data_IF_037339064149
#
_entry.id   IF_037339064149
#
_cell.length_a   1.000
_cell.length_b   1.000
_cell.length_c   1.000
_cell.angle_alpha   90.00
_cell.angle_beta   90.00
_cell.angle_gamma   90.00
#
_symmetry.space_group_name_H-M   'P 1'
#
loop_
_entity.id
_entity.type
_entity.pdbx_description
1 polymer ?
#
# COMPACT_ATOMS: atom_id res chain seq x y z
N UNK A 1 -19.67 12.29 -7.45
CA UNK A 1 -20.52 11.98 -6.32
C UNK A 1 -19.47 12.13 -5.45
N UNK A 2 -19.19 12.90 -4.68
CA UNK A 2 -18.05 13.20 -3.06
C UNK A 2 -19.03 12.51 -2.10
N UNK A 3 -19.15 11.27 -1.79
CA UNK A 3 -19.38 10.77 -0.77
C UNK A 3 -18.78 11.04 0.27
N UNK A 4 -19.19 11.86 1.26
CA UNK A 4 -18.66 11.77 2.80
C UNK A 4 -19.04 10.41 3.87
N UNK A 5 -17.72 10.47 4.42
CA UNK A 5 -17.49 8.71 5.08
C UNK A 5 -18.53 9.32 6.33
N UNK A 6 -19.51 7.82 6.22
CA UNK A 6 -19.86 7.50 7.41
C UNK A 6 -18.78 7.76 8.54
N UNK A 7 -19.14 7.86 9.57
CA UNK A 7 -18.24 7.97 10.82
C UNK A 7 -17.35 6.63 11.37
N UNK A 8 -18.41 5.49 11.06
CA UNK A 8 -17.20 4.22 11.20
C UNK A 8 -16.53 3.73 10.14
N UNK A 9 -16.72 4.20 8.68
CA UNK A 9 -16.03 3.82 7.76
C UNK A 9 -14.46 4.72 7.58
N UNK A 10 -14.90 5.98 8.39
CA UNK A 10 -13.33 6.93 8.68
C UNK A 10 -12.48 5.96 9.83
N UNK A 11 -13.24 5.36 11.23
CA UNK A 11 -12.84 4.87 12.11
C UNK A 11 -11.92 3.61 11.24
N UNK A 12 -12.27 2.85 10.77
CA UNK A 12 -12.15 1.70 9.88
C UNK A 12 -11.03 1.71 9.19
N UNK A 13 -11.14 2.96 8.06
CA UNK A 13 -9.65 2.48 7.75
C UNK A 13 -8.91 3.39 8.28
N UNK A 14 -8.91 4.04 9.29
CA UNK A 14 -7.78 4.60 10.22
C UNK A 14 -6.80 3.72 10.88
N UNK A 15 -8.07 2.37 11.49
CA UNK A 15 -7.32 1.34 12.05
C UNK A 15 -6.71 0.52 11.06
N UNK A 16 -7.31 0.25 10.14
CA UNK A 16 -6.44 -0.88 8.58
C UNK A 16 -5.06 0.20 8.64
N UNK A 17 -5.28 0.98 8.71
CA UNK A 17 -3.62 1.92 7.71
C UNK A 17 -2.80 1.57 9.69
N UNK A 18 -3.55 1.66 10.65
CA UNK A 18 -2.75 1.28 11.83
C UNK A 18 -2.07 -0.12 11.95
N UNK A 19 -3.17 -1.06 11.52
CA UNK A 19 -2.63 -2.21 11.12
C UNK A 19 -2.06 -2.53 10.09
N UNK A 20 -2.02 -2.04 9.26
CA UNK A 20 -0.92 -2.19 8.09
C UNK A 20 0.63 -1.92 8.26
N UNK A 21 0.79 -0.60 8.91
CA UNK A 21 2.06 -0.38 9.48
C UNK A 21 2.15 -1.20 10.87
N UNK A 22 1.81 -1.81 11.65
CA UNK A 22 2.06 -2.92 12.31
C UNK A 22 2.49 -4.50 11.84
N UNK A 23 1.62 -4.84 10.43
CA UNK A 23 2.56 -5.91 9.83
C UNK A 23 3.69 -5.40 8.94
N UNK A 24 3.92 -3.95 8.70
CA UNK A 24 5.31 -3.61 8.10
C UNK A 24 6.42 -3.62 9.10
N UNK A 25 6.13 -3.41 10.48
CA UNK A 25 7.20 -3.21 11.34
C UNK A 25 7.09 -4.93 11.77
N UNK A 26 6.16 -5.85 12.30
CA UNK A 26 6.57 -7.12 12.04
C UNK A 26 7.52 -7.81 11.25
N UNK A 27 7.11 -7.61 10.08
CA UNK A 27 7.91 -7.90 9.10
C UNK A 27 9.02 -7.43 8.77
N UNK A 28 9.82 -6.08 9.10
CA UNK A 28 10.81 -5.41 9.32
C UNK A 28 11.90 -6.23 10.74
N UNK A 29 10.97 -6.69 11.26
CA UNK A 29 11.74 -7.48 12.79
C UNK A 29 11.83 -8.83 12.56
N UNK A 30 11.00 -9.51 11.94
CA UNK A 30 11.23 -10.58 11.27
C UNK A 30 12.40 -10.98 10.31
N UNK A 31 12.76 -10.15 9.26
CA UNK A 31 13.87 -9.85 8.47
C UNK A 31 15.32 -9.60 9.59
N UNK A 32 15.27 -8.49 10.35
CA UNK A 32 15.83 -8.16 11.19
C UNK A 32 16.70 -9.46 12.15
N UNK A 33 15.89 -10.40 11.80
CA UNK A 33 15.97 -12.01 13.13
C UNK A 33 15.30 -12.01 14.28
N UNK A 34 14.44 -11.00 14.38
CA UNK A 34 13.23 -11.38 15.70
C UNK A 34 12.76 -13.04 15.61
N UNK A 35 12.10 -13.15 16.69
CA UNK A 35 11.68 -14.98 16.50
C UNK A 35 9.88 -14.24 16.33
N UNK A 36 10.18 -13.73 15.26
CA UNK A 36 8.26 -13.77 14.45
C UNK A 36 8.14 -13.99 12.91
N UNK A 37 7.39 -14.93 12.58
CA UNK A 37 7.07 -15.17 11.28
C UNK A 37 7.21 -14.33 10.45
N UNK A 38 7.91 -14.35 9.46
CA UNK A 38 8.20 -13.35 8.10
C UNK A 38 7.12 -13.50 7.58
N UNK A 39 6.84 -14.76 7.15
CA UNK A 39 5.44 -15.31 6.29
C UNK A 39 4.14 -14.82 6.60
N UNK A 40 3.88 -14.96 7.69
CA UNK A 40 2.79 -14.42 8.54
C UNK A 40 2.91 -12.95 8.34
N UNK A 41 3.53 -11.96 8.57
CA UNK A 41 3.69 -10.31 8.25
C UNK A 41 3.59 -10.30 7.00
N UNK A 42 4.10 -10.53 6.15
CA UNK A 42 3.93 -10.68 4.69
C UNK A 42 2.34 -10.79 3.92
N UNK A 43 1.88 -11.89 5.12
CA UNK A 43 0.28 -12.05 4.44
C UNK A 43 -0.38 -10.72 5.43
N UNK A 44 -0.33 -10.73 6.34
CA UNK A 44 -1.06 -9.36 6.84
C UNK A 44 -0.70 -8.03 6.15
N UNK A 45 0.65 -7.73 5.70
CA UNK A 45 0.73 -6.98 4.73
C UNK A 45 0.22 -6.91 3.65
N UNK A 46 -0.23 -8.02 2.58
CA UNK A 46 -0.80 -8.23 1.64
C UNK A 46 -1.94 -8.34 2.00
N UNK A 47 -2.85 -8.50 2.92
CA UNK A 47 -4.53 -8.57 3.15
C UNK A 47 -4.99 -7.01 3.40
N UNK A 48 -4.09 -6.74 4.38
CA UNK A 48 -4.34 -5.03 4.98
C UNK A 48 -3.96 -4.37 3.94
N UNK A 49 -3.45 -4.38 2.80
CA UNK A 49 -2.85 -3.13 1.19
C UNK A 49 -3.78 -3.96 0.74
N UNK A 50 -4.84 -5.12 0.23
CA UNK A 50 -5.61 -5.08 -0.92
C UNK A 50 -7.06 -4.53 0.33
N UNK A 51 -7.11 -4.98 1.31
CA UNK A 51 -8.57 -4.30 1.92
C UNK A 51 -8.53 -2.86 1.86
N UNK A 52 -7.52 -2.16 1.97
CA UNK A 52 -7.01 -0.45 1.82
C UNK A 52 -7.52 -0.34 0.33
N UNK A 53 -6.93 -0.43 -0.45
CA UNK A 53 -7.36 -0.67 -1.88
C UNK A 53 -8.39 -0.90 -2.42
N UNK A 54 -9.09 -1.76 -1.75
CA UNK A 54 -10.74 -2.09 -2.54
C UNK A 54 -11.62 -0.99 -1.98
N UNK A 55 -11.22 -0.64 -0.63
CA UNK A 55 -12.19 0.58 0.06
C UNK A 55 -11.87 1.98 -0.43
N UNK A 56 -10.15 1.95 -1.04
CA UNK A 56 -10.06 3.27 -1.87
C UNK A 56 -10.95 3.71 -3.26
N UNK A 57 -10.52 2.17 -4.08
CA UNK A 57 -10.94 2.08 -5.27
C UNK A 57 -12.67 2.37 -4.85
N UNK A 58 -13.22 1.56 -4.43
CA UNK A 58 -14.84 1.58 -4.00
C UNK A 58 -15.25 3.13 -3.73
N UNK A 59 -14.59 3.99 -3.28
CA UNK A 59 -14.38 5.20 -3.06
C UNK A 59 -14.41 6.32 -3.57
N UNK A 60 -13.56 6.19 -4.73
CA UNK A 60 -13.11 7.13 -5.83
C UNK A 60 -12.46 6.19 -6.93
N UNK A 61 -13.59 5.28 -7.82
CA UNK A 61 -12.64 4.28 -9.05
C UNK A 61 -11.81 4.85 -9.85
N UNK A 62 -11.87 6.84 -10.11
CA UNK A 62 -11.08 7.39 -11.13
C UNK A 62 -9.41 7.51 -10.34
N UNK A 63 -8.83 7.22 -9.20
CA UNK A 63 -7.80 7.12 -8.64
C UNK A 63 -6.85 6.47 -9.32
N UNK A 64 -7.27 5.15 -9.75
CA UNK A 64 -6.46 4.11 -10.85
C UNK A 64 -5.93 4.76 -11.58
N UNK A 65 -6.89 5.33 -12.28
CA UNK A 65 -6.06 6.51 -13.45
C UNK A 65 -4.92 7.91 -13.37
N UNK A 66 -4.96 7.93 -12.38
CA UNK A 66 -3.91 8.84 -11.87
C UNK A 66 -2.49 8.03 -11.61
N UNK A 67 -1.16 9.03 -11.80
CA UNK A 67 -0.23 8.33 -11.27
C UNK A 67 0.13 7.78 -9.65
N UNK A 68 -1.01 8.60 -9.14
CA UNK A 68 -1.54 7.48 -7.74
C UNK A 68 -1.24 6.66 -7.93
N UNK A 69 -2.61 5.89 -8.54
CA UNK A 69 -3.19 4.74 -9.06
C UNK A 69 -1.88 4.07 -9.54
N UNK A 70 -1.01 4.20 -10.36
CA UNK A 70 0.04 3.35 -11.22
C UNK A 70 1.28 2.93 -10.22
N UNK A 71 1.37 4.14 -9.17
CA UNK A 71 2.34 4.05 -8.17
C UNK A 71 1.76 2.75 -6.93
N UNK A 72 0.45 2.68 -6.95
CA UNK A 72 -0.54 1.93 -6.00
C UNK A 72 -0.14 0.29 -6.43
N UNK A 73 -0.67 -0.08 -8.19
CA UNK A 73 -0.39 -0.53 -8.55
C UNK A 73 1.00 -1.63 -8.39
N UNK A 74 2.37 -1.13 -8.87
CA UNK A 74 3.68 -1.40 -8.81
C UNK A 74 3.63 -1.29 -7.70
N UNK A 75 3.33 -0.88 -6.13
CA UNK A 75 3.39 -1.02 -4.60
C UNK A 75 2.73 -2.91 -4.45
N UNK A 76 1.84 -2.80 -4.92
CA UNK A 76 0.79 -3.97 -4.63
C UNK A 76 1.86 -5.88 -5.77
N UNK A 77 2.38 -5.04 -6.59
CA UNK A 77 3.12 -5.83 -7.90
C UNK A 77 4.42 -6.24 -6.88
N UNK A 78 4.84 -5.64 -6.38
CA UNK A 78 6.49 -5.89 -5.58
C UNK A 78 5.98 -6.15 -4.19
N UNK A 79 4.34 -5.80 -3.39
CA UNK A 79 3.91 -6.83 -2.17
C UNK A 79 3.77 -8.55 -2.28
N UNK A 80 3.33 -8.65 -3.59
CA UNK A 80 2.84 -9.95 -4.03
C UNK A 80 4.46 -10.88 -4.53
N UNK A 81 5.17 -9.83 -5.12
CA UNK A 81 6.12 -10.67 -5.45
C UNK A 81 7.24 -11.24 -3.89
N UNK A 82 6.78 -10.72 -2.90
CA UNK A 82 8.20 -10.55 -1.63
C UNK A 82 7.02 -11.47 -0.90
N UNK A 83 5.54 -12.04 -1.32
CA UNK A 83 5.11 -13.16 -1.16
C UNK A 83 6.33 -14.35 -1.24
N UNK A 84 5.68 -14.49 -2.05
CA UNK A 84 5.97 -15.19 -3.18
C UNK A 84 7.58 -16.18 -3.01
N UNK A 85 8.30 -14.95 -3.46
CA UNK A 85 9.45 -15.34 -3.10
C UNK A 85 10.75 -14.91 -1.40
N UNK A 86 11.17 -15.79 -0.91
CA UNK A 86 11.39 -15.47 0.10
C UNK A 86 13.52 -14.74 0.26
N UNK A 87 13.33 -15.03 -1.11
CA UNK A 87 15.21 -14.47 -1.45
C UNK A 87 15.19 -13.12 -1.91
N UNK A 88 14.08 -12.56 -2.21
CA UNK A 88 13.95 -11.47 -2.11
C UNK A 88 13.82 -10.52 -1.34
N UNK A 89 13.03 -10.98 -0.49
CA UNK A 89 12.21 -10.25 0.67
C UNK A 89 12.65 -9.05 1.16
N UNK A 90 14.00 -9.10 1.57
CA UNK A 90 14.53 -8.18 1.94
C UNK A 90 14.94 -7.00 1.43
N UNK A 91 15.26 -7.37 0.17
CA UNK A 91 15.45 -6.24 -0.88
C UNK A 91 14.32 -5.40 -1.13
N UNK A 92 13.53 -6.30 -1.61
CA UNK A 92 12.10 -5.76 -1.87
C UNK A 92 11.59 -4.96 -0.34
N UNK A 93 11.46 -5.39 0.54
CA UNK A 93 10.56 -4.56 1.56
C UNK A 93 11.75 -3.37 1.74
N UNK A 94 12.77 -2.99 1.64
CA UNK A 94 13.64 -1.63 1.25
C UNK A 94 13.29 -1.28 0.50
N UNK A 95 13.20 -1.47 -0.83
CA UNK A 95 12.80 -0.86 -1.81
C UNK A 95 11.24 -0.44 -1.55
N UNK A 96 10.87 -0.90 -0.54
CA UNK A 96 8.71 -0.46 -1.09
C UNK A 96 9.20 0.53 0.13
N UNK A 97 9.81 0.52 1.76
CA UNK A 97 9.79 1.49 2.26
C UNK A 97 10.38 2.29 1.75
N UNK A 98 11.50 2.87 1.58
CA UNK A 98 12.33 3.73 0.74
C UNK A 98 11.49 4.44 0.07
N UNK A 99 10.94 3.47 -1.13
CA UNK A 99 10.19 4.18 -1.99
C UNK A 99 8.64 4.82 -1.63
N UNK A 100 8.10 4.11 -0.69
CA UNK A 100 6.99 4.90 -0.48
C UNK A 100 6.98 6.25 0.50
N UNK A 101 8.26 6.25 1.14
CA UNK A 101 8.34 7.31 1.99
C UNK A 101 9.24 8.38 1.43
N UNK A 102 10.25 7.97 -0.14
CA UNK A 102 10.30 9.28 -0.81
C UNK A 102 8.79 9.97 -1.58
N UNK A 103 8.10 8.72 -1.96
CA UNK A 103 7.03 9.10 -2.68
C UNK A 103 5.66 10.36 -1.60
N UNK A 104 5.50 9.20 -0.24
CA UNK A 104 5.32 10.48 0.72
C UNK A 104 5.40 11.65 0.93
N UNK A 105 6.40 12.06 0.43
CA UNK A 105 7.31 13.36 0.64
C UNK A 105 7.01 13.97 -0.82
N UNK A 106 7.16 13.19 -2.17
CA UNK A 106 7.04 13.27 -3.51
C UNK A 106 5.89 14.62 -3.62
N UNK A 107 5.72 15.51 -4.13
CA UNK A 107 5.05 17.18 -4.24
C UNK A 107 3.80 16.50 -4.73
N UNK A 108 2.59 17.06 -4.63
CA UNK A 108 1.21 16.87 -5.02
C UNK A 108 1.30 16.99 -6.60
N UNK A 109 2.22 17.76 -7.05
CA UNK A 109 2.02 17.75 -8.39
C UNK A 109 2.86 16.95 -9.64
N UNK A 110 2.90 15.69 -8.86
CA UNK A 110 3.39 14.11 -9.59
C UNK A 110 1.88 13.40 -9.36
N UNK A 111 1.84 13.52 -8.46
CA UNK A 111 0.40 12.51 -7.47
C UNK A 111 -0.70 12.38 -8.62
N UNK A 112 -1.05 13.62 -9.26
CA UNK A 112 -2.13 13.99 -10.43
C UNK A 112 -1.81 14.31 -10.84
N UNK A 113 -0.56 14.09 -11.59
CA UNK A 113 -0.58 13.73 -13.32
C UNK A 113 -1.81 12.85 -14.19
N UNK A 114 -2.96 13.11 -14.68
CA UNK A 114 -3.35 12.00 -15.10
C UNK A 114 -2.41 11.14 -16.16
N UNK A 115 -2.08 9.91 -16.17
CA UNK A 115 -1.56 9.36 -17.02
C UNK A 115 -2.13 8.88 -18.23
N UNK A 116 -3.14 8.64 -18.23
CA UNK A 116 -4.13 8.33 -19.54
C UNK A 116 -4.84 9.73 -19.87
N UNK A 117 -5.17 10.13 -21.19
CA UNK A 117 -5.79 11.45 -21.21
C UNK A 117 -7.16 10.51 -21.98
N UNK A 118 -7.95 9.90 -20.76
CA UNK A 118 -9.28 9.77 -21.34
C UNK A 118 -9.89 11.33 -22.11
N UNK A 119 -10.59 11.14 -23.18
CA UNK A 119 -11.08 12.49 -23.80
C UNK A 119 -12.71 12.85 -23.73
N UNK A 120 -12.55 13.12 -22.64
CA UNK A 120 -14.60 13.95 -22.02
C UNK A 120 -15.14 13.48 -21.46
#
# INVERSE_FOLDING_TARGET
>A
MNRKLSEPLRWANILLRGLHMVAVVVLGAALLGAPVSAGRAVAALVATGAIMLALDTWKRPGHLLEASGVALEIKLVLVVWMAWDESVRAVLFWLIVAGSTLFSHASSNVRHIPVFHWRR
#
